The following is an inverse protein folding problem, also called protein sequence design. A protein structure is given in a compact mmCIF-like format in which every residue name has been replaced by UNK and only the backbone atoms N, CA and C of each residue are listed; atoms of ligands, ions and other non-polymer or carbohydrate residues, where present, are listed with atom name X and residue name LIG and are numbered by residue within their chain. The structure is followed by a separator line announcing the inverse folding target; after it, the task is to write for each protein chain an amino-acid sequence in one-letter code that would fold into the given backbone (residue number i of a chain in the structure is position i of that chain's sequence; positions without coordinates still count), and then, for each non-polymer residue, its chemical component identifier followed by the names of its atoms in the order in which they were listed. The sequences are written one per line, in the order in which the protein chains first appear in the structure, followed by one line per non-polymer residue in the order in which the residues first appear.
data_IF_104401042928
#
_entry.id   IF_104401042928
#
_cell.length_a   1.000
_cell.length_b   1.000
_cell.length_c   1.000
_cell.angle_alpha   90.00
_cell.angle_beta   90.00
_cell.angle_gamma   90.00
#
_symmetry.space_group_name_H-M   'P 1'
#
loop_
_entity.id
_entity.type
_entity.pdbx_description
1 polymer ?
#
# COMPACT_ATOMS: atom_id res chain seq x y z
N UNK A 1 64.42 -34.00 39.64
CA UNK A 1 65.50 -33.61 38.91
C UNK A 1 65.15 -33.09 37.93
N UNK A 2 65.93 -31.79 37.62
CA UNK A 2 65.60 -30.44 36.36
C UNK A 2 64.32 -30.01 35.95
N UNK A 3 64.61 -28.79 37.10
CA UNK A 3 64.36 -27.08 36.60
C UNK A 3 64.40 -26.79 35.63
N UNK A 4 64.17 -26.22 34.45
CA UNK A 4 64.28 -25.26 33.10
C UNK A 4 63.55 -24.02 33.36
N UNK A 5 63.80 -23.09 33.89
CA UNK A 5 63.62 -21.28 33.90
C UNK A 5 64.06 -20.75 32.79
N UNK A 6 63.63 -20.82 31.14
CA UNK A 6 63.91 -19.18 30.79
C UNK A 6 63.09 -18.53 30.28
N UNK A 7 62.39 -17.30 30.04
CA UNK A 7 62.61 -15.52 30.17
C UNK A 7 63.48 -15.39 28.83
N UNK A 8 62.62 -14.66 28.63
CA UNK A 8 62.96 -13.45 27.98
C UNK A 8 62.20 -12.75 26.74
N UNK A 9 61.03 -11.70 27.14
CA UNK A 9 61.23 -10.53 27.08
C UNK A 9 60.85 -9.45 26.03
N UNK A 10 59.97 -9.26 25.93
CA UNK A 10 59.73 -8.21 25.30
C UNK A 10 60.33 -7.25 23.82
N UNK A 11 59.76 -6.59 23.04
CA UNK A 11 59.52 -5.86 22.10
C UNK A 11 58.60 -5.09 21.31
N UNK A 12 58.01 -3.99 21.84
CA UNK A 12 56.88 -3.41 21.49
C UNK A 12 56.98 -2.66 19.80
N UNK A 13 56.07 -2.07 19.36
CA UNK A 13 55.91 -0.63 17.90
C UNK A 13 56.18 -1.06 16.98
N UNK A 14 55.28 -0.84 15.88
CA UNK A 14 54.03 0.19 15.69
C UNK A 14 54.02 -0.18 14.29
N UNK A 15 52.63 0.03 14.00
CA UNK A 15 51.99 0.01 12.36
C UNK A 15 52.76 0.56 11.28
N UNK A 16 52.02 -0.54 10.36
CA UNK A 16 50.80 0.22 9.16
C UNK A 16 50.34 -0.64 7.91
N UNK A 17 49.10 -0.62 8.33
CA UNK A 17 47.85 0.04 6.76
C UNK A 17 48.13 -1.61 6.06
N UNK A 18 46.83 -1.90 5.94
CA UNK A 18 46.67 -3.22 4.53
C UNK A 18 45.04 -4.18 5.07
N UNK A 19 44.53 -3.45 5.40
CA UNK A 19 43.02 -3.51 5.85
C UNK A 19 42.04 -3.15 4.45
N UNK A 20 41.52 -5.02 4.16
CA UNK A 20 40.72 -4.86 2.97
C UNK A 20 39.67 -6.06 3.37
N UNK A 21 39.73 -6.28 4.73
CA UNK A 21 38.64 -6.95 5.24
C UNK A 21 37.07 -6.11 5.40
N UNK A 22 36.04 -6.63 3.99
CA UNK A 22 34.71 -5.98 4.39
C UNK A 22 34.14 -7.02 4.99
N UNK A 23 34.53 -6.52 6.41
CA UNK A 23 33.11 -6.72 7.29
C UNK A 23 32.32 -5.90 7.22
N UNK A 24 31.34 -6.32 7.06
CA UNK A 24 29.77 -6.00 6.58
C UNK A 24 29.28 -5.30 8.32
N UNK A 25 29.70 -4.50 8.33
CA UNK A 25 29.20 -3.67 9.57
C UNK A 25 27.75 -3.91 9.04
N UNK A 26 27.05 -5.07 10.07
CA UNK A 26 25.74 -4.95 9.96
C UNK A 26 25.67 -3.90 11.04
N UNK A 27 24.62 -2.39 10.57
CA UNK A 27 24.13 -1.48 11.41
C UNK A 27 22.92 -1.84 12.23
N UNK A 28 23.56 -2.74 13.00
CA UNK A 28 22.40 -3.27 14.56
C UNK A 28 22.96 -1.93 15.02
N UNK A 29 21.97 -0.93 14.90
CA UNK A 29 21.20 0.10 15.34
C UNK A 29 20.09 0.00 15.33
N UNK A 30 19.67 -0.48 17.17
CA UNK A 30 18.37 -1.52 17.37
C UNK A 30 17.94 0.24 16.95
N UNK A 31 16.56 0.03 15.98
CA UNK A 31 16.16 1.12 15.76
C UNK A 31 14.53 0.58 16.33
N UNK A 32 14.55 1.14 17.75
CA UNK A 32 13.46 1.42 18.54
C UNK A 32 12.32 1.64 17.66
N UNK A 33 11.69 0.42 17.42
CA UNK A 33 10.16 0.42 16.64
C UNK A 33 9.51 0.90 17.45
N UNK A 34 9.75 2.37 17.70
CA UNK A 34 8.13 3.00 18.43
C UNK A 34 6.76 3.03 18.14
N UNK A 35 5.92 3.17 18.49
CA UNK A 35 4.46 3.30 17.32
C UNK A 35 4.71 5.03 17.22
N UNK A 36 4.10 5.45 15.93
CA UNK A 36 4.09 6.73 15.46
C UNK A 36 3.33 7.47 16.10
N UNK A 37 3.54 8.63 16.86
CA UNK A 37 2.81 9.37 17.39
C UNK A 37 1.51 10.37 16.54
N UNK A 38 2.04 10.57 15.74
CA UNK A 38 1.12 11.39 14.84
C UNK A 38 -0.40 10.85 14.43
N UNK A 39 -1.18 11.17 14.85
CA UNK A 39 -2.44 10.08 14.44
C UNK A 39 -3.37 10.91 13.94
N UNK A 40 -3.08 11.84 13.97
CA UNK A 40 -4.05 13.39 13.00
C UNK A 40 -3.83 14.10 12.20
N UNK A 41 -2.98 13.54 11.05
CA UNK A 41 -2.53 13.96 10.08
C UNK A 41 -3.75 14.06 9.01
N UNK A 42 -3.41 15.30 8.16
CA UNK A 42 -4.67 15.01 7.38
C UNK A 42 -4.41 14.45 6.09
N UNK A 43 -2.66 13.81 6.15
CA UNK A 43 -2.54 13.01 5.11
C UNK A 43 -1.69 12.35 5.31
N UNK A 44 -1.79 11.29 6.23
CA UNK A 44 -0.85 10.32 7.39
C UNK A 44 -0.30 9.82 6.37
N UNK A 45 1.07 9.49 6.95
CA UNK A 45 1.86 8.41 6.30
C UNK A 45 1.59 7.12 7.17
N UNK A 46 0.92 6.11 6.18
CA UNK A 46 0.91 5.18 7.13
C UNK A 46 1.77 3.82 7.08
N UNK A 47 2.80 4.44 6.42
CA UNK A 47 3.99 3.10 6.56
C UNK A 47 4.88 2.98 7.82
N UNK A 48 5.02 3.69 8.62
CA UNK A 48 5.44 3.53 10.12
C UNK A 48 4.62 2.95 11.06
N UNK A 49 3.28 2.82 10.44
CA UNK A 49 2.32 2.10 11.08
C UNK A 49 2.65 1.03 10.79
N UNK A 50 2.11 0.49 9.65
CA UNK A 50 2.64 -0.98 8.67
C UNK A 50 3.81 -0.96 9.98
N UNK A 51 5.17 -0.55 9.45
CA UNK A 51 6.87 -1.07 9.89
C UNK A 51 6.34 -1.63 11.30
N UNK A 52 5.98 -0.93 12.14
CA UNK A 52 5.71 -0.73 13.50
C UNK A 52 4.38 -2.18 13.75
N UNK A 53 3.88 -2.25 13.44
CA UNK A 53 2.73 -3.68 12.98
C UNK A 53 3.60 -4.98 12.43
N UNK A 54 4.51 -4.48 11.22
CA UNK A 54 5.56 -5.54 11.43
C UNK A 54 5.96 -6.14 12.31
N UNK A 55 6.91 -4.83 12.48
CA UNK A 55 8.11 -5.25 14.01
C UNK A 55 7.05 -6.13 15.04
N UNK A 56 6.08 -5.73 15.81
CA UNK A 56 5.53 -6.43 16.52
C UNK A 56 5.44 -7.91 16.17
N UNK A 57 5.00 -7.94 14.85
CA UNK A 57 4.38 -9.80 14.62
C UNK A 57 5.97 -10.13 14.32
N UNK A 58 6.69 -10.02 13.84
CA UNK A 58 8.82 -10.67 14.14
C UNK A 58 8.83 -10.71 15.26
N UNK A 59 8.66 -9.51 16.35
CA UNK A 59 9.18 -9.64 17.30
C UNK A 59 8.21 -10.97 18.30
N UNK A 60 6.97 -10.97 17.94
CA UNK A 60 6.02 -12.54 18.60
C UNK A 60 6.55 -13.13 18.07
N UNK A 61 6.98 -13.83 17.38
CA UNK A 61 6.86 -15.23 16.54
C UNK A 61 7.42 -16.03 17.25
N UNK A 62 7.95 -16.07 18.56
CA UNK A 62 8.84 -16.91 19.18
C UNK A 62 7.52 -17.39 20.76
N UNK A 63 7.38 -16.29 20.96
CA UNK A 63 6.70 -16.16 22.38
C UNK A 63 5.32 -16.32 22.11
N UNK A 64 4.21 -15.54 20.98
CA UNK A 64 2.67 -15.57 20.73
C UNK A 64 2.65 -15.92 19.44
N UNK A 65 3.12 -17.18 18.86
CA UNK A 65 2.52 -17.35 17.62
C UNK A 65 1.76 -17.30 16.68
N UNK A 66 0.30 -17.75 17.66
CA UNK A 66 -0.96 -17.23 17.07
C UNK A 66 -1.02 -15.91 16.71
N UNK A 67 -0.81 -15.10 17.47
CA UNK A 67 -1.18 -13.26 17.19
C UNK A 67 -0.04 -12.69 16.34
N UNK A 68 1.33 -13.40 16.03
CA UNK A 68 2.55 -12.62 15.19
C UNK A 68 1.64 -13.81 13.37
N UNK A 69 1.06 -14.68 13.64
CA UNK A 69 0.91 -15.33 12.52
C UNK A 69 -0.30 -14.84 11.94
N UNK A 70 -1.11 -14.18 12.88
CA UNK A 70 -2.40 -13.66 12.24
C UNK A 70 -2.55 -12.13 11.85
N UNK A 71 -1.50 -11.51 12.63
CA UNK A 71 -0.72 -10.37 11.92
C UNK A 71 0.23 -10.55 10.31
N UNK A 72 0.64 -11.24 10.29
CA UNK A 72 1.21 -11.54 9.17
C UNK A 72 0.08 -11.89 8.33
N UNK A 73 -0.72 -12.89 8.27
CA UNK A 73 -2.03 -13.13 7.39
C UNK A 73 -2.20 -11.58 6.69
N UNK A 74 -2.43 -10.54 8.00
CA UNK A 74 -3.12 -9.22 7.70
C UNK A 74 -2.40 -8.28 6.79
N UNK A 75 -1.08 -8.60 6.83
CA UNK A 75 -0.06 -8.35 6.02
C UNK A 75 0.67 -8.96 4.63
N UNK A 76 0.02 -9.82 5.17
CA UNK A 76 0.11 -10.97 3.48
C UNK A 76 -0.90 -10.44 2.46
N UNK A 77 -1.86 -10.03 3.16
CA UNK A 77 -3.36 -10.08 2.44
C UNK A 77 -3.31 -8.01 1.73
N UNK A 78 -2.79 -7.41 2.78
CA UNK A 78 -1.77 -6.06 2.26
C UNK A 78 -1.23 -6.12 1.18
N UNK A 79 -0.39 -6.64 0.76
CA UNK A 79 1.07 -7.24 -0.49
C UNK A 79 -0.17 -7.93 -1.50
N UNK A 80 -1.12 -8.38 -1.12
CA UNK A 80 -2.27 -9.28 -2.50
C UNK A 80 -2.81 -8.15 -3.07
N UNK A 81 -3.53 -7.33 -2.07
CA UNK A 81 -4.02 -6.45 -2.57
C UNK A 81 -3.38 -5.19 -3.75
N UNK A 82 -2.24 -4.77 -3.16
CA UNK A 82 -1.38 -4.02 -3.59
C UNK A 82 -0.68 -4.84 -4.94
N UNK A 83 -0.39 -5.97 -5.01
CA UNK A 83 -0.31 -6.35 -6.41
C UNK A 83 -0.93 -6.90 -7.67
N UNK A 84 -2.39 -6.43 -7.29
CA UNK A 84 -3.83 -7.07 -7.65
C UNK A 84 -4.43 -5.52 -8.65
N UNK A 85 -4.57 -4.63 -7.88
CA UNK A 85 -5.21 -3.21 -8.51
C UNK A 85 -3.80 -2.18 -8.97
N UNK A 86 -3.99 -1.22 -9.44
CA UNK A 86 -3.04 -0.43 -9.90
C UNK A 86 -4.08 1.22 -8.74
N UNK A 87 -3.03 0.56 -7.49
CA UNK A 87 -3.70 1.30 -5.94
C UNK A 87 -2.50 3.01 -6.73
N UNK A 88 -2.41 3.13 -8.37
CA UNK A 88 -1.61 4.37 -8.28
C UNK A 88 -2.45 5.70 -7.90
N UNK A 89 -3.50 5.94 -7.22
CA UNK A 89 -4.12 7.11 -7.31
C UNK A 89 -4.93 6.77 -5.40
N UNK A 90 -5.23 5.85 -4.86
CA UNK A 90 -5.84 5.15 -4.06
C UNK A 90 -4.91 4.38 -2.69
N UNK A 91 -4.64 5.15 -1.80
CA UNK A 91 -4.60 4.79 -1.02
C UNK A 91 -4.58 2.98 -0.21
N UNK A 92 -4.07 2.00 0.22
CA UNK A 92 -4.24 0.50 0.30
C UNK A 92 -5.17 0.42 1.56
N UNK A 93 -5.96 0.28 1.47
CA UNK A 93 -7.37 0.41 2.39
C UNK A 93 -6.41 -0.63 3.83
N UNK A 94 -6.28 -1.41 3.97
CA UNK A 94 -5.45 -2.04 4.74
C UNK A 94 -4.67 -1.50 5.59
N UNK A 95 -3.77 -0.28 5.21
CA UNK A 95 -2.72 0.92 5.90
C UNK A 95 -3.70 1.55 6.34
N UNK A 96 -5.04 1.79 6.34
CA UNK A 96 -5.57 3.08 7.11
C UNK A 96 -6.24 1.97 7.91
N UNK A 97 -6.46 1.22 7.87
CA UNK A 97 -7.04 0.16 8.72
C UNK A 97 -6.44 -0.43 10.28
N UNK A 98 -4.93 -0.47 9.61
CA UNK A 98 -3.45 -0.54 10.35
C UNK A 98 -3.29 0.45 11.64
N UNK A 99 -3.35 1.57 10.73
CA UNK A 99 -3.54 3.25 11.41
C UNK A 99 -4.33 3.00 11.93
N UNK A 100 -5.45 3.33 12.10
CA UNK A 100 -7.08 3.25 12.89
C UNK A 100 -6.57 2.69 13.88
N UNK A 101 -6.41 1.08 13.96
CA UNK A 101 -6.00 0.33 14.82
C UNK A 101 -5.10 0.34 15.75
N UNK A 102 -4.16 0.74 15.25
CA UNK A 102 -2.52 1.42 16.41
C UNK A 102 -2.93 2.60 17.03
N UNK A 103 -3.25 3.75 16.16
CA UNK A 103 -4.35 5.09 16.67
C UNK A 103 -5.00 5.19 17.82
N UNK A 104 -6.29 4.22 17.74
CA UNK A 104 -7.44 4.24 18.87
C UNK A 104 -6.72 3.58 20.04
N UNK A 105 -5.53 2.72 20.16
CA UNK A 105 -4.92 2.42 21.30
C UNK A 105 -4.15 3.63 21.93
N UNK A 106 -3.51 4.38 21.16
CA UNK A 106 -3.17 5.45 21.14
C UNK A 106 -3.84 6.71 22.24
N UNK A 107 -5.10 7.08 21.76
CA UNK A 107 -6.15 7.65 21.85
C UNK A 107 -6.55 7.16 22.99
N UNK A 108 -6.58 5.99 23.98
CA UNK A 108 -6.88 5.30 24.73
C UNK A 108 -5.87 5.55 26.24
N UNK A 109 -4.66 5.88 25.87
CA UNK A 109 -3.46 5.74 26.67
C UNK A 109 -2.70 7.08 26.37
N UNK A 110 -1.89 7.74 27.34
CA UNK A 110 -0.86 8.75 27.07
C UNK A 110 -0.72 8.94 25.99
N UNK A 111 -1.01 9.82 25.06
CA UNK A 111 -0.24 10.22 23.78
C UNK A 111 1.18 10.15 23.38
N UNK A 112 1.62 10.84 24.62
CA UNK A 112 2.76 11.03 24.37
C UNK A 112 3.98 10.21 24.89
N UNK A 113 3.50 8.84 25.43
CA UNK A 113 4.23 7.85 25.84
C UNK A 113 4.41 7.15 24.62
N UNK A 114 5.99 7.24 24.74
CA UNK A 114 6.98 6.26 23.63
C UNK A 114 6.33 4.81 23.75
N UNK A 115 6.11 4.10 22.62
CA UNK A 115 5.47 2.43 23.06
C UNK A 115 6.70 1.51 22.38
N UNK A 116 6.64 0.92 22.76
CA UNK A 116 8.30 -0.39 22.09
C UNK A 116 7.12 -1.60 21.61
N UNK A 117 7.61 -1.72 20.64
CA UNK A 117 6.90 -3.01 19.84
C UNK A 117 6.88 -4.08 20.86
N UNK A 118 8.13 -4.38 21.76
CA UNK A 118 7.41 -5.25 22.38
C UNK A 118 6.56 -4.98 24.09
N UNK A 119 5.81 -4.02 24.15
CA UNK A 119 5.46 -3.46 25.54
C UNK A 119 4.18 -4.63 25.38
N UNK A 120 4.07 -4.72 26.88
CA UNK A 120 2.92 -5.94 27.07
C UNK A 120 1.67 -5.50 26.68
N UNK A 121 1.37 -4.31 27.00
CA UNK A 121 -0.25 -3.52 27.11
C UNK A 121 -0.25 -3.40 25.81
N UNK A 122 0.31 -2.98 24.75
CA UNK A 122 0.61 -3.01 23.19
C UNK A 122 -0.02 -4.40 22.56
N UNK A 123 0.96 -5.37 23.22
CA UNK A 123 0.71 -6.93 23.00
C UNK A 123 -0.52 -7.02 23.22
N UNK A 124 -1.35 -6.70 24.75
CA UNK A 124 -2.07 -7.37 25.09
C UNK A 124 -3.42 -6.84 24.24
N UNK A 125 -3.25 -5.53 24.06
CA UNK A 125 -4.45 -4.72 23.00
C UNK A 125 -4.45 -5.40 21.77
N UNK A 126 -3.23 -5.60 21.09
CA UNK A 126 -3.49 -6.31 19.80
C UNK A 126 -4.00 -7.65 19.64
N UNK A 127 -3.97 -8.74 21.17
CA UNK A 127 -4.75 -10.04 20.91
C UNK A 127 -6.31 -9.69 20.81
N UNK A 128 -7.14 -8.63 21.62
CA UNK A 128 -8.09 -8.21 21.66
C UNK A 128 -8.80 -7.40 19.94
N UNK A 129 -7.89 -6.70 19.52
CA UNK A 129 -8.11 -6.07 17.92
C UNK A 129 -7.83 -6.55 17.15
N UNK A 130 -6.96 -7.49 16.51
CA UNK A 130 -6.30 -8.59 15.72
C UNK A 130 -7.65 -8.91 15.55
N UNK A 131 -8.82 -9.67 15.68
CA UNK A 131 -10.14 -10.35 15.43
C UNK A 131 -10.81 -9.50 14.71
N UNK A 132 -10.85 -8.38 15.12
CA UNK A 132 -12.17 -7.18 14.49
C UNK A 132 -11.27 -6.41 13.16
N UNK A 133 -9.62 -6.65 13.72
CA UNK A 133 -8.96 -5.85 12.20
C UNK A 133 -9.16 -6.61 11.05
N UNK A 134 -9.15 -8.27 11.51
CA UNK A 134 -9.35 -9.00 10.86
C UNK A 134 -10.40 -9.04 9.71
N UNK A 135 -11.48 -9.26 10.24
CA UNK A 135 -13.05 -8.86 9.90
C UNK A 135 -13.29 -7.74 8.62
N UNK A 136 -12.86 -6.75 8.77
CA UNK A 136 -12.50 -5.00 8.44
C UNK A 136 -11.48 -5.14 6.94
N UNK A 137 -10.57 -5.76 7.16
CA UNK A 137 -9.71 -6.54 5.80
C UNK A 137 -10.36 -7.11 5.23
N UNK A 138 -11.01 -8.19 5.76
CA UNK A 138 -12.22 -9.08 4.52
C UNK A 138 -12.90 -8.71 3.98
N UNK A 139 -13.63 -7.33 4.73
CA UNK A 139 -14.35 -6.44 3.82
C UNK A 139 -14.60 -5.47 3.41
N UNK A 140 -12.93 -5.11 3.61
CA UNK A 140 -12.69 -3.87 2.80
C UNK A 140 -11.61 -4.61 1.15
N UNK A 141 -10.72 -5.79 1.61
CA UNK A 141 -10.86 -6.67 -0.08
C UNK A 141 -12.18 -7.02 -0.51
N UNK A 142 -13.29 -7.60 -0.13
CA UNK A 142 -14.71 -7.74 -0.69
C UNK A 142 -14.83 -6.34 -1.34
N UNK A 143 -15.06 -5.26 -0.95
CA UNK A 143 -15.37 -3.82 -1.22
C UNK A 143 -14.66 -3.45 -2.44
N UNK A 144 -13.13 -3.69 -2.14
CA UNK A 144 -11.86 -3.36 -3.52
C UNK A 144 -12.50 -4.22 -4.85
N UNK A 145 -12.87 -5.22 -4.50
CA UNK A 145 -12.55 -6.51 -5.85
C UNK A 145 -13.99 -5.80 -6.18
N UNK A 146 -15.47 -5.63 -5.45
CA UNK A 146 -16.53 -5.92 -6.09
C UNK A 146 -16.74 -4.16 -6.34
N UNK A 147 -16.09 -3.03 -6.40
CA UNK A 147 -15.79 -2.05 -7.11
C UNK A 147 -14.99 -1.81 -8.39
N UNK A 148 -13.87 -3.06 -8.10
CA UNK A 148 -13.66 -3.36 -9.47
C UNK A 148 -13.91 -3.55 -10.76
N UNK A 149 -14.59 -4.68 -10.03
CA UNK A 149 -15.89 -5.42 -11.19
C UNK A 149 -17.66 -4.61 -11.87
N UNK A 150 -17.53 -3.54 -10.60
CA UNK A 150 -18.50 -2.62 -11.33
C UNK A 150 -17.47 -1.66 -12.22
N UNK A 151 -16.56 -0.81 -12.01
CA UNK A 151 -15.90 -0.02 -12.89
C UNK A 151 -15.86 -0.62 -13.98
N UNK A 152 -14.61 -1.73 -14.23
CA UNK A 152 -15.04 -2.18 -15.37
C UNK A 152 -16.30 -3.37 -16.11
N UNK A 153 -17.62 -2.97 -15.21
CA UNK A 153 -18.96 -3.08 -16.53
C UNK A 153 -19.27 -1.95 -17.09
N UNK A 154 -19.08 -0.71 -15.97
CA UNK A 154 -19.25 0.63 -16.64
C UNK A 154 -18.51 1.28 -17.94
N UNK A 155 -17.32 0.51 -17.50
CA UNK A 155 -16.25 0.91 -18.58
C UNK A 155 -16.82 0.49 -19.93
N UNK A 156 -16.84 -0.99 -20.12
CA UNK A 156 -17.15 -1.67 -21.32
C UNK A 156 -18.51 -1.31 -21.76
N UNK A 157 -19.43 -0.60 -20.71
CA UNK A 157 -20.67 0.36 -21.13
C UNK A 157 -20.49 1.27 -22.13
N UNK A 158 -19.74 2.20 -21.08
CA UNK A 158 -19.19 3.26 -21.77
C UNK A 158 -18.68 3.30 -23.15
N UNK A 159 -18.03 1.92 -23.56
CA UNK A 159 -17.24 2.03 -24.84
C UNK A 159 -18.48 1.62 -25.69
N UNK A 160 -19.06 0.43 -25.53
CA UNK A 160 -19.95 0.43 -26.57
C UNK A 160 -21.22 1.61 -26.29
N UNK A 161 -21.06 2.67 -25.96
CA UNK A 161 -22.04 3.69 -26.12
C UNK A 161 -21.33 4.72 -26.82
N UNK A 162 -19.81 4.27 -26.81
CA UNK A 162 -18.76 5.69 -27.53
C UNK A 162 -19.41 4.69 -29.07
N UNK A 163 -18.92 3.61 -29.16
CA UNK A 163 -19.36 3.04 -30.67
C UNK A 163 -20.72 3.22 -31.43
N UNK A 164 -21.64 2.51 -30.58
CA UNK A 164 -22.74 3.47 -31.00
C UNK A 164 -22.95 4.75 -31.14
N UNK A 165 -22.61 5.87 -30.69
CA UNK A 165 -22.71 6.95 -30.79
C UNK A 165 -21.75 7.70 -32.23
N UNK A 166 -21.03 6.68 -32.49
CA UNK A 166 -19.46 7.60 -33.77
C UNK A 166 -20.94 6.96 -34.68
N UNK A 167 -21.51 5.71 -34.56
CA UNK A 167 -22.62 4.90 -35.49
C UNK A 167 -23.37 6.06 -36.02
N UNK A 168 -24.10 6.58 -34.91
CA UNK A 168 -24.96 7.23 -35.03
C UNK A 168 -25.25 8.44 -35.83
N UNK A 169 -23.47 9.59 -35.28
CA UNK A 169 -23.37 10.07 -36.16
C UNK A 169 -22.76 10.27 -37.71
N UNK A 170 -21.99 9.13 -38.13
CA UNK A 170 -21.56 8.65 -39.32
C UNK A 170 -23.22 8.64 -39.87
N UNK A 171 -24.51 7.91 -39.83
CA UNK A 171 -25.64 7.94 -40.33
C UNK A 171 -26.04 9.35 -40.43
N UNK A 172 -26.09 10.20 -39.40
CA UNK A 172 -26.36 11.25 -39.63
C UNK A 172 -25.96 12.38 -40.71
N UNK A 173 -24.81 12.28 -40.40
CA UNK A 173 -23.85 12.70 -41.65
C UNK A 173 -24.41 12.34 -43.01
N UNK A 174 -24.42 11.09 -43.23
CA UNK A 174 -24.73 10.75 -44.76
C UNK A 174 -26.68 11.12 -44.77
N UNK A 175 -27.39 10.91 -44.17
CA UNK A 175 -28.57 11.60 -44.46
C UNK A 175 -28.75 13.06 -44.66
N UNK A 176 -27.88 14.14 -43.78
CA UNK A 176 -27.88 15.19 -43.79
C UNK A 176 -27.75 15.58 -45.40
N UNK A 177 -26.42 14.87 -45.67
CA UNK A 177 -25.70 15.07 -47.17
C UNK A 177 -26.85 15.01 -48.19
N UNK A 178 -27.56 13.79 -48.07
CA UNK A 178 -28.48 13.30 -48.77
C UNK A 178 -29.63 14.53 -49.11
N UNK A 179 -30.24 14.55 -47.77
CA UNK A 179 -31.30 15.96 -47.47
C UNK A 179 -30.66 17.26 -48.07
N UNK A 180 -29.48 17.37 -48.09
CA UNK A 180 -28.82 18.70 -48.71
C UNK A 180 -28.68 18.48 -49.90
N UNK A 181 -28.38 17.77 -50.75
CA UNK A 181 -28.33 17.45 -52.10
C UNK A 181 -29.57 17.32 -52.55
N UNK A 182 -30.81 17.03 -52.26
CA UNK A 182 -32.01 16.72 -52.44
C UNK A 182 -32.99 18.14 -52.71
N UNK A 183 -32.47 18.80 -51.36
CA UNK A 183 -33.01 20.54 -51.46
C UNK A 183 -32.16 20.93 -52.37
N UNK A 184 -31.02 20.88 -52.66
CA UNK A 184 -30.12 22.01 -53.58
C UNK A 184 -30.53 21.48 -55.30
N UNK A 185 -30.93 20.39 -55.42
CA UNK A 185 -31.53 19.89 -56.34
C UNK A 185 -32.73 20.46 -56.77
N UNK A 186 -33.49 21.01 -55.81
CA UNK A 186 -34.73 21.69 -56.22
C UNK A 186 -34.70 22.66 -55.98
N UNK A 187 -34.11 23.36 -56.01
CA UNK A 187 -33.80 24.99 -55.43
C UNK A 187 -33.15 24.97 -57.06
N UNK A 188 -32.52 24.71 -57.91
CA UNK A 188 -32.04 24.52 -59.13
C UNK A 188 -33.25 24.60 -60.11
N UNK A 189 -33.76 23.37 -59.69
CA UNK A 189 -35.38 22.87 -60.05
C UNK A 189 -35.78 24.36 -60.59
N UNK A 190 -36.21 24.77 -59.56
CA UNK A 190 -37.26 25.74 -59.03
C UNK A 190 -36.69 27.75 -60.03
N UNK A 191 -35.35 27.80 -59.49
CA UNK A 191 -34.32 28.91 -60.54
C UNK A 191 -34.84 28.58 -61.82
N UNK A 192 -34.93 27.36 -62.17
CA UNK A 192 -34.57 27.28 -64.11
C UNK A 192 -36.17 27.23 -64.79
N UNK A 193 -37.12 27.15 -63.99
CA UNK A 193 -38.59 27.41 -64.62
C UNK A 193 -39.09 28.86 -64.09
N UNK A 194 -38.19 30.25 -63.26
CA UNK A 194 -38.06 31.52 -63.70
C UNK A 194 -37.65 31.92 -64.43
N UNK A 195 -36.79 31.07 -65.59
CA UNK A 195 -36.38 31.88 -66.52
C UNK A 195 -37.12 31.91 -67.34
#
# INVERSE_FOLDING_TARGET
MKTVICHVKWGLIVLLLGVGSSVSLFANVGSAHLLPLNCSELLPDEAPFVSFFESVAKAGANEQRDLARRMLKVLALREKLASTTDWSQNENPVDELVRKTLCFYREQKDPLRTITYNDPQIIAYLKEAIKPLEAKVEDAIFLAEFEREQKMRYEHQIEKNRELIRTLEQQAQRDAKAEYNEISKNARRKARKQK
#
